data_IF_418868932833
#
_entry.id   IF_418868932833
#
_cell.length_a   1.000
_cell.length_b   1.000
_cell.length_c   1.000
_cell.angle_alpha   90.00
_cell.angle_beta   90.00
_cell.angle_gamma   90.00
#
_symmetry.space_group_name_H-M   'P 1'
#
loop_
_entity.id
_entity.type
_entity.pdbx_description
1 polymer ?
#
# COMPACT_ATOMS: atom_id res chain seq x y z
N UNK A 1 5.92 17.58 -39.36
CA UNK A 1 7.31 18.32 -40.07
C UNK A 1 7.63 18.39 -38.78
N UNK A 2 9.13 18.24 -38.34
CA UNK A 2 9.54 17.86 -37.04
C UNK A 2 10.29 18.99 -36.86
N UNK A 3 10.43 19.65 -35.58
CA UNK A 3 11.38 21.02 -34.94
C UNK A 3 12.48 20.26 -34.38
N UNK A 4 13.38 20.94 -35.29
CA UNK A 4 14.81 21.09 -34.67
C UNK A 4 15.40 20.34 -34.04
N UNK A 5 16.18 19.41 -34.13
CA UNK A 5 17.64 19.35 -33.10
C UNK A 5 18.60 20.60 -32.89
N UNK A 6 18.62 20.94 -31.76
CA UNK A 6 20.11 21.41 -30.99
C UNK A 6 20.83 21.31 -29.66
N UNK A 7 21.54 20.77 -29.55
CA UNK A 7 22.97 21.32 -30.33
C UNK A 7 23.96 20.26 -29.22
N UNK A 8 25.16 19.71 -30.79
CA UNK A 8 25.94 18.96 -30.38
C UNK A 8 27.03 20.29 -30.17
N UNK A 9 27.92 20.14 -29.06
CA UNK A 9 29.52 20.70 -29.08
C UNK A 9 29.86 20.34 -27.91
N UNK A 10 30.77 19.19 -28.66
CA UNK A 10 32.03 18.79 -26.99
C UNK A 10 32.81 20.07 -27.28
N UNK A 11 34.39 20.12 -26.43
CA UNK A 11 35.54 19.43 -26.76
C UNK A 11 35.75 18.24 -26.05
N UNK A 12 36.71 17.61 -26.76
CA UNK A 12 37.84 16.67 -26.19
C UNK A 12 39.06 17.80 -25.55
N UNK A 13 38.88 17.24 -23.97
CA UNK A 13 40.47 17.70 -23.72
C UNK A 13 41.19 16.25 -22.95
N UNK A 14 42.35 15.81 -23.87
CA UNK A 14 42.98 14.50 -23.41
C UNK A 14 44.05 15.90 -22.83
N UNK A 15 45.38 14.84 -21.83
CA UNK A 15 46.10 15.03 -21.31
C UNK A 15 46.05 14.48 -19.67
N UNK A 16 46.66 13.32 -19.68
CA UNK A 16 48.24 13.24 -19.47
C UNK A 16 49.05 12.93 -17.99
N UNK A 17 49.49 11.95 -17.39
CA UNK A 17 50.24 12.00 -16.82
C UNK A 17 50.18 11.68 -15.05
N UNK A 18 50.19 10.13 -14.75
CA UNK A 18 50.85 9.69 -13.78
C UNK A 18 51.00 10.70 -12.40
N UNK A 19 50.81 9.96 -11.14
CA UNK A 19 51.48 10.25 -9.99
C UNK A 19 51.11 9.27 -8.80
N UNK A 20 52.16 8.18 -8.75
CA UNK A 20 52.66 7.29 -7.58
C UNK A 20 51.22 7.13 -6.15
N UNK A 21 51.48 5.95 -5.76
CA UNK A 21 51.10 5.29 -4.54
C UNK A 21 51.74 5.80 -3.47
N UNK A 22 50.64 6.44 -2.59
CA UNK A 22 51.46 6.58 -1.09
C UNK A 22 49.59 6.43 -0.66
N UNK A 23 49.85 5.38 0.57
CA UNK A 23 48.61 4.99 1.25
C UNK A 23 47.51 6.22 1.85
N UNK A 24 46.31 5.78 1.77
CA UNK A 24 46.24 6.69 2.45
C UNK A 24 44.78 5.13 3.70
N UNK A 25 44.86 6.08 4.60
CA UNK A 25 43.61 5.53 5.87
C UNK A 25 42.99 5.69 4.60
N UNK A 26 41.41 4.35 5.42
CA UNK A 26 40.28 4.15 4.75
C UNK A 26 39.46 5.40 4.71
N UNK A 27 39.92 6.92 4.20
CA UNK A 27 38.35 8.32 4.05
C UNK A 27 37.49 7.36 2.49
N UNK A 28 36.59 6.88 2.85
CA UNK A 28 35.13 6.84 2.06
C UNK A 28 35.05 7.68 1.22
N UNK A 29 35.10 7.62 -0.46
CA UNK A 29 34.76 8.81 -1.36
C UNK A 29 33.70 9.16 -0.61
N UNK A 30 33.74 10.77 -0.64
CA UNK A 30 33.00 11.44 -0.17
C UNK A 30 31.60 11.49 -0.99
N UNK A 31 31.53 11.28 -2.01
CA UNK A 31 30.52 10.98 -2.73
C UNK A 31 29.53 9.90 -2.23
N UNK A 32 30.07 8.48 -1.51
CA UNK A 32 29.36 7.32 -0.72
C UNK A 32 28.74 8.40 0.60
N UNK A 33 29.78 8.99 0.78
CA UNK A 33 28.72 9.54 2.47
C UNK A 33 28.07 10.13 2.56
N UNK A 34 27.57 10.93 1.11
CA UNK A 34 26.45 11.98 0.58
C UNK A 34 25.38 10.81 0.22
N UNK A 35 25.74 9.50 -0.31
CA UNK A 35 24.50 8.86 -0.77
C UNK A 35 24.15 7.92 0.32
N UNK A 36 24.96 7.59 1.64
CA UNK A 36 24.72 6.87 2.93
C UNK A 36 23.76 8.03 3.70
N UNK A 37 23.84 9.28 3.52
CA UNK A 37 23.35 10.34 4.11
C UNK A 37 21.69 10.55 3.53
N UNK A 38 21.88 10.64 2.25
CA UNK A 38 20.69 10.93 1.41
C UNK A 38 19.74 9.82 1.46
N UNK A 39 20.29 8.24 1.69
CA UNK A 39 20.11 6.95 1.70
C UNK A 39 19.52 7.01 3.26
N UNK A 40 19.92 7.63 4.37
CA UNK A 40 19.49 7.74 5.67
C UNK A 40 18.44 8.78 6.06
N UNK A 41 18.33 9.51 5.27
CA UNK A 41 17.22 10.74 5.22
C UNK A 41 15.87 10.01 4.50
N UNK A 42 16.63 9.40 3.65
CA UNK A 42 15.35 8.95 2.81
C UNK A 42 14.37 7.78 3.74
N UNK A 43 15.77 6.68 4.04
CA UNK A 43 14.89 5.89 5.07
C UNK A 43 14.23 6.10 6.40
N UNK A 44 14.36 7.68 6.69
CA UNK A 44 14.05 7.92 7.95
C UNK A 44 12.96 8.46 7.62
N UNK A 45 12.46 9.70 6.36
CA UNK A 45 11.74 9.67 5.37
C UNK A 45 10.30 8.68 5.38
N UNK A 46 10.68 7.37 5.20
CA UNK A 46 9.84 6.23 4.61
C UNK A 46 9.50 5.96 5.81
N UNK A 47 10.62 5.81 6.72
CA UNK A 47 9.83 5.41 8.28
C UNK A 47 9.13 6.43 9.33
N UNK A 48 9.40 7.59 8.99
CA UNK A 48 7.95 8.63 8.89
C UNK A 48 6.79 8.95 8.37
N UNK A 49 6.32 7.88 6.84
CA UNK A 49 5.68 7.87 6.68
C UNK A 49 4.53 7.09 6.96
N UNK A 50 4.84 5.79 7.95
CA UNK A 50 4.06 5.31 9.18
C UNK A 50 2.71 5.83 9.58
N UNK A 51 1.51 5.76 9.14
CA UNK A 51 0.51 6.07 10.14
C UNK A 51 0.23 7.28 9.50
N UNK A 52 0.00 7.89 7.78
CA UNK A 52 -1.29 8.48 7.76
C UNK A 52 -2.47 7.98 8.33
N UNK A 53 -3.22 8.87 8.83
CA UNK A 53 -4.60 8.28 9.84
C UNK A 53 -5.08 7.71 8.51
N UNK A 54 -5.78 6.50 8.75
CA UNK A 54 -6.61 5.74 7.93
C UNK A 54 -8.09 6.34 7.87
N UNK A 55 -8.63 7.11 7.23
CA UNK A 55 -9.84 8.01 7.00
C UNK A 55 -11.30 6.32 7.23
N UNK A 56 -12.18 6.84 7.59
CA UNK A 56 -13.36 6.17 7.68
C UNK A 56 -13.38 5.86 6.24
N UNK A 57 -13.38 4.44 5.76
CA UNK A 57 -13.68 4.87 4.23
C UNK A 57 -14.45 3.18 3.37
N UNK A 58 -15.61 3.46 2.72
CA UNK A 58 -16.44 2.05 2.54
C UNK A 58 -15.85 1.03 1.98
N UNK A 59 -15.75 -0.46 2.67
CA UNK A 59 -14.92 -1.38 1.94
C UNK A 59 -15.09 -1.64 0.62
N UNK A 60 -14.13 -1.10 0.00
CA UNK A 60 -13.87 -1.25 -2.09
C UNK A 60 -12.83 -2.04 -1.43
N UNK A 61 -12.26 -2.01 -3.48
CA UNK A 61 -11.60 -2.85 -3.85
C UNK A 61 -9.83 -2.31 -3.75
N UNK A 62 -9.28 -2.37 -2.84
CA UNK A 62 -7.86 -1.76 -2.31
C UNK A 62 -7.62 -1.32 -1.32
N UNK A 63 -8.73 -1.51 -0.37
CA UNK A 63 -8.80 -0.75 1.25
C UNK A 63 -7.71 -1.68 1.78
N UNK A 64 -7.29 -3.07 1.72
CA UNK A 64 -6.82 -3.61 2.68
C UNK A 64 -4.78 -3.36 2.26
N UNK A 65 -4.95 -2.40 1.28
CA UNK A 65 -3.36 -1.60 0.73
C UNK A 65 -2.76 -3.00 0.30
N UNK A 66 -2.85 -3.99 0.66
CA UNK A 66 -2.10 -5.18 0.43
C UNK A 66 -1.70 -5.08 -1.47
N UNK A 67 -2.71 -4.90 -2.17
CA UNK A 67 -2.18 -5.29 -3.31
C UNK A 67 -1.46 -3.42 -3.64
N UNK A 68 -1.65 -2.61 -3.21
CA UNK A 68 -0.67 -1.15 -3.27
C UNK A 68 0.50 -1.35 -3.08
N UNK A 69 1.14 -1.77 -2.23
CA UNK A 69 2.47 -1.98 -1.35
C UNK A 69 3.21 -3.15 -2.12
N UNK A 70 2.46 -3.98 -2.49
CA UNK A 70 3.56 -4.34 -4.00
C UNK A 70 3.29 -4.10 -5.28
N UNK A 71 2.75 -3.01 -5.18
CA UNK A 71 2.58 -2.36 -6.48
C UNK A 71 3.44 -1.27 -6.72
N UNK A 72 3.91 -0.65 -5.29
CA UNK A 72 5.00 0.82 -5.10
C UNK A 72 6.18 0.74 -5.22
N UNK A 73 6.40 -0.40 -5.88
CA UNK A 73 7.64 -1.27 -5.85
C UNK A 73 8.26 -0.80 -7.19
N UNK A 74 9.54 -0.15 -7.44
CA UNK A 74 9.61 1.13 -8.90
C UNK A 74 9.61 0.13 -9.97
N UNK A 75 9.41 0.64 -10.83
CA UNK A 75 9.27 0.14 -12.27
C UNK A 75 10.59 -0.79 -12.25
N UNK A 76 11.87 -0.58 -12.01
CA UNK A 76 12.67 -1.10 -12.40
C UNK A 76 13.77 -2.48 -11.41
N UNK A 77 12.48 -1.96 -10.15
CA UNK A 77 12.99 -3.82 -9.30
C UNK A 77 12.30 -4.95 -10.12
N UNK A 78 12.64 -5.53 -9.91
CA UNK A 78 12.80 -7.29 -10.43
C UNK A 78 11.56 -7.72 -9.44
N UNK A 79 11.33 -7.29 -8.20
CA UNK A 79 10.47 -7.93 -6.79
C UNK A 79 8.87 -7.46 -7.74
N UNK A 80 9.13 -6.49 -8.63
CA UNK A 80 7.91 -6.11 -9.28
C UNK A 80 7.17 -7.48 -10.30
N UNK A 81 8.03 -7.97 -11.09
CA UNK A 81 7.72 -9.01 -11.75
C UNK A 81 7.41 -10.04 -10.82
N UNK A 82 7.65 -10.92 -9.85
CA UNK A 82 7.19 -11.57 -8.67
C UNK A 82 6.15 -11.13 -7.76
N UNK A 83 5.95 -9.99 -7.70
CA UNK A 83 4.87 -9.64 -6.94
C UNK A 83 3.67 -9.48 -7.88
N UNK A 84 3.64 -9.24 -9.07
CA UNK A 84 2.63 -8.20 -9.57
C UNK A 84 1.67 -9.46 -9.89
N UNK A 85 1.31 -10.91 -10.19
CA UNK A 85 0.41 -11.79 -10.45
C UNK A 85 -0.04 -11.91 -8.93
N UNK A 86 0.61 -11.72 -7.72
CA UNK A 86 0.12 -12.07 -6.23
C UNK A 86 -0.98 -10.77 -6.49
N UNK A 87 -0.48 -9.57 -6.72
CA UNK A 87 -1.26 -8.37 -6.56
C UNK A 87 -2.58 -8.30 -6.96
N UNK A 88 -2.35 -8.71 -8.55
CA UNK A 88 -3.44 -8.53 -9.23
C UNK A 88 -4.33 -9.42 -8.84
N UNK A 89 -4.26 -10.96 -8.30
CA UNK A 89 -4.76 -11.78 -7.72
C UNK A 89 -5.69 -11.47 -6.31
N UNK A 90 -4.88 -10.64 -5.36
CA UNK A 90 -5.26 -10.25 -4.67
C UNK A 90 -6.45 -8.84 -4.51
N UNK A 91 -6.54 -8.22 -5.32
CA UNK A 91 -7.45 -6.87 -6.25
C UNK A 91 -8.82 -7.24 -6.69
N UNK A 92 -8.67 -8.74 -7.78
CA UNK A 92 -9.61 -9.48 -8.12
C UNK A 92 -10.44 -10.25 -7.04
N UNK A 93 -9.72 -10.64 -5.82
CA UNK A 93 -10.11 -11.25 -4.77
C UNK A 93 -11.20 -10.54 -4.41
N UNK A 94 -10.68 -9.48 -3.73
CA UNK A 94 -11.30 -8.31 -3.05
C UNK A 94 -12.51 -7.90 -4.01
N UNK A 95 -12.27 -7.49 -5.58
CA UNK A 95 -13.36 -7.11 -6.20
C UNK A 95 -14.64 -7.85 -5.85
N UNK A 96 -14.10 -8.96 -6.58
CA UNK A 96 -15.13 -10.14 -6.41
C UNK A 96 -15.81 -10.35 -5.26
N UNK A 97 -15.50 -10.19 -4.03
CA UNK A 97 -15.96 -10.16 -2.85
C UNK A 97 -16.92 -8.86 -2.40
N UNK A 98 -16.06 -7.80 -2.49
CA UNK A 98 -17.03 -6.79 -2.48
C UNK A 98 -18.34 -6.21 -3.24
N UNK A 99 -17.79 -6.56 -4.80
CA UNK A 99 -19.13 -6.15 -5.94
C UNK A 99 -19.97 -6.98 -6.02
N UNK A 100 -20.15 -8.26 -5.87
CA UNK A 100 -20.14 -9.96 -6.16
C UNK A 100 -21.08 -10.07 -4.97
N UNK A 101 -20.27 -10.76 -3.66
CA UNK A 101 -20.06 -11.91 -3.06
C UNK A 101 -21.21 -10.93 -1.74
N UNK A 102 -20.86 -10.10 -1.35
CA UNK A 102 -21.36 -8.98 -0.27
C UNK A 102 -22.61 -8.52 -0.80
N UNK A 103 -22.72 -8.03 -1.82
CA UNK A 103 -24.53 -7.33 -2.59
C UNK A 103 -25.49 -8.54 -2.50
N UNK A 104 -25.17 -9.76 -3.29
CA UNK A 104 -25.50 -10.94 -3.06
C UNK A 104 -26.45 -11.77 -1.92
N UNK A 105 -25.17 -11.53 -0.65
CA UNK A 105 -25.59 -12.08 0.28
C UNK A 105 -26.51 -10.81 0.95
N UNK A 106 -26.63 -10.35 0.82
CA UNK A 106 -27.57 -8.96 1.57
C UNK A 106 -28.63 -9.11 0.91
N UNK A 107 -28.99 -9.27 -0.76
CA UNK A 107 -30.10 -9.13 -1.33
C UNK A 107 -30.27 -10.81 -0.71
N UNK A 108 -29.98 -11.60 -0.54
CA UNK A 108 -30.59 -12.94 -0.32
C UNK A 108 -31.13 -12.92 1.22
N UNK A 109 -30.64 -12.13 2.28
CA UNK A 109 -30.79 -11.97 3.78
C UNK A 109 -32.39 -11.26 3.07
N UNK A 110 -32.29 -9.95 2.34
CA UNK A 110 -33.39 -9.33 2.29
C UNK A 110 -34.35 -9.97 1.51
N UNK A 111 -34.42 -10.70 0.86
CA UNK A 111 -35.03 -11.87 0.36
C UNK A 111 -35.46 -12.40 1.06
N UNK A 112 -35.27 -13.06 2.08
CA UNK A 112 -35.39 -14.39 2.97
C UNK A 112 -36.43 -13.94 4.64
N UNK A 113 -35.85 -12.39 4.87
CA UNK A 113 -36.13 -11.89 6.07
C UNK A 113 -37.34 -10.52 5.75
N UNK A 114 -36.73 -10.06 4.55
CA UNK A 114 -38.31 -9.23 4.23
C UNK A 114 -37.83 -7.43 4.16
N UNK A 115 -36.08 -7.55 5.50
CA UNK A 115 -35.31 -6.45 5.76
C UNK A 115 -34.02 -6.37 5.42
N UNK A 116 -33.00 -5.32 5.79
CA UNK A 116 -31.37 -5.56 6.18
C UNK A 116 -31.55 -5.93 7.37
N UNK A 117 -30.20 -6.50 7.50
CA UNK A 117 -29.43 -6.30 9.18
C UNK A 117 -29.61 -5.13 9.90
N UNK A 118 -29.65 -4.95 11.19
CA UNK A 118 -30.02 -4.14 11.60
C UNK A 118 -28.89 -4.01 12.60
N UNK A 119 -27.89 -4.59 12.61
CA UNK A 119 -26.30 -4.72 13.57
C UNK A 119 -25.24 -5.08 13.00
N UNK A 120 -24.45 -4.81 12.95
CA UNK A 120 -23.12 -5.52 12.90
C UNK A 120 -22.70 -7.11 13.49
N UNK A 121 -22.86 -7.01 14.51
CA UNK A 121 -23.19 -8.97 14.62
C UNK A 121 -24.53 -9.77 13.76
N UNK A 122 -25.22 -9.43 13.44
CA UNK A 122 -26.24 -10.23 12.90
C UNK A 122 -26.34 -10.28 11.36
N UNK A 123 -25.57 -9.03 10.99
CA UNK A 123 -24.80 -9.08 9.66
C UNK A 123 -23.36 -10.03 9.48
N UNK A 124 -22.65 -10.05 10.47
CA UNK A 124 -21.27 -11.09 10.57
C UNK A 124 -22.23 -12.47 10.51
N UNK A 125 -23.12 -13.17 11.12
CA UNK A 125 -23.50 -14.03 11.60
C UNK A 125 -24.53 -14.85 10.27
N UNK A 126 -25.38 -13.47 10.04
CA UNK A 126 -26.52 -13.82 8.97
C UNK A 126 -25.97 -13.77 7.44
N UNK A 127 -25.19 -12.70 7.08
CA UNK A 127 -25.10 -12.56 5.66
C UNK A 127 -23.33 -12.90 5.42
N UNK A 128 -22.54 -12.92 6.63
CA UNK A 128 -21.03 -13.60 6.14
C UNK A 128 -21.08 -14.85 6.96
N UNK A 129 -22.04 -15.67 6.88
CA UNK A 129 -22.13 -16.99 7.30
C UNK A 129 -20.73 -17.46 6.35
N UNK A 130 -20.02 -18.61 6.91
CA UNK A 130 -19.25 -19.34 6.52
C UNK A 130 -19.50 -20.00 4.95
N UNK A 131 -19.15 -19.58 3.93
CA UNK A 131 -17.68 -20.36 4.09
C UNK A 131 -16.92 -18.83 2.96
N UNK A 132 -17.60 -17.91 2.98
CA UNK A 132 -16.96 -16.56 2.65
C UNK A 132 -15.40 -16.10 3.58
N UNK A 133 -14.47 -16.60 2.76
CA UNK A 133 -13.23 -15.60 3.59
C UNK A 133 -13.01 -13.98 3.10
N UNK A 134 -13.14 -13.32 4.54
CA UNK A 134 -13.16 -12.13 3.89
C UNK A 134 -11.48 -11.76 3.97
N UNK A 135 -11.34 -10.33 2.97
CA UNK A 135 -10.23 -10.05 2.64
C UNK A 135 -9.27 -9.56 4.26
N UNK A 136 -8.12 -10.06 4.21
CA UNK A 136 -7.10 -9.34 5.47
C UNK A 136 -6.97 -8.13 5.11
N UNK A 137 -7.74 -7.35 6.43
CA UNK A 137 -6.61 -5.84 6.22
C UNK A 137 -5.45 -5.95 7.42
N UNK A 138 -5.23 -4.56 6.48
CA UNK A 138 -4.03 -4.58 7.65
C UNK A 138 -3.79 -4.10 9.40
N UNK A 139 -2.70 -4.19 10.04
CA UNK A 139 -3.39 -4.09 10.87
C UNK A 139 -3.33 -2.33 11.96
N UNK A 140 -4.45 -2.44 12.60
CA UNK A 140 -5.20 -1.35 13.17
C UNK A 140 -6.17 -0.88 12.54
N UNK A 141 -7.12 -1.34 11.36
CA UNK A 141 -8.03 -1.25 11.16
C UNK A 141 -9.24 -2.54 11.67
N UNK A 142 -10.38 -2.42 11.05
CA UNK A 142 -11.45 -3.53 11.87
C UNK A 142 -13.13 -3.03 10.88
N UNK A 143 -13.31 -3.91 9.95
CA UNK A 143 -14.86 -4.11 9.51
C UNK A 143 -15.52 -3.37 10.21
N UNK A 144 -16.62 -2.79 9.62
CA UNK A 144 -17.80 -2.09 10.53
C UNK A 144 -19.18 -2.30 9.95
N UNK A 145 -19.90 -2.98 9.92
CA UNK A 145 -21.15 -2.81 8.95
C UNK A 145 -22.21 -1.73 9.91
N UNK A 146 -22.33 -0.69 8.74
CA UNK A 146 -23.48 0.48 8.65
C UNK A 146 -24.51 0.10 8.14
N UNK A 147 -25.69 0.05 9.22
CA UNK A 147 -27.16 -0.42 8.85
C UNK A 147 -28.06 0.49 7.84
N UNK A 148 -27.64 1.99 8.06
CA UNK A 148 -28.26 3.34 7.62
C UNK A 148 -28.28 3.10 6.22
N UNK A 149 -27.01 2.44 5.82
CA UNK A 149 -26.51 2.56 4.28
C UNK A 149 -25.94 1.14 3.99
N UNK A 150 -26.56 -0.04 4.80
CA UNK A 150 -26.47 -1.36 4.59
C UNK A 150 -25.13 -1.58 3.80
N UNK A 151 -24.08 -0.99 3.85
CA UNK A 151 -22.75 -1.16 3.69
C UNK A 151 -21.67 -1.49 4.59
N UNK A 152 -20.80 -2.46 4.28
CA UNK A 152 -19.37 -2.95 4.95
C UNK A 152 -18.65 -1.38 4.99
N UNK A 153 -17.99 -1.07 5.90
CA UNK A 153 -16.88 0.19 5.91
C UNK A 153 -15.73 -0.72 7.03
N UNK A 154 -14.82 0.51 6.85
CA UNK A 154 -13.39 0.46 7.53
C UNK A 154 -12.74 1.45 7.73
N UNK A 155 -12.61 1.16 9.17
CA UNK A 155 -12.46 1.88 9.96
C UNK A 155 -11.14 1.82 10.71
N UNK A 156 -10.49 2.97 11.38
CA UNK A 156 -9.01 2.74 12.16
C UNK A 156 -9.90 1.73 13.44
N UNK A 157 -9.41 0.72 14.26
CA UNK A 157 -9.04 0.69 15.68
C UNK A 157 -9.27 1.75 16.45
N UNK A 158 -10.01 2.47 17.34
CA UNK A 158 -9.91 3.17 17.94
C UNK A 158 -9.40 2.84 19.55
N UNK A 159 -7.98 2.68 19.19
CA UNK A 159 -7.19 2.13 20.48
C UNK A 159 -7.29 3.65 21.48
N UNK A 160 -7.84 3.79 22.19
CA UNK A 160 -8.05 4.96 23.79
C UNK A 160 -7.05 4.48 24.29
N UNK A 161 -5.52 3.79 23.79
CA UNK A 161 -4.64 4.02 24.59
C UNK A 161 -3.98 5.34 24.18
N UNK A 162 -4.57 6.59 25.29
CA UNK A 162 -3.71 7.21 25.64
C UNK A 162 -2.38 6.86 25.99
N UNK A 163 -1.34 7.18 25.92
CA UNK A 163 0.05 6.86 26.69
C UNK A 163 0.00 6.96 27.78
N UNK A 164 -0.49 5.90 28.40
CA UNK A 164 -0.31 5.31 29.83
C UNK A 164 0.81 5.39 30.11
N UNK A 165 1.64 5.96 30.24
CA UNK A 165 2.67 6.07 31.08
C UNK A 165 3.37 5.50 32.10
N UNK A 166 4.13 5.07 32.23
CA UNK A 166 5.02 3.94 33.23
C UNK A 166 4.77 5.15 35.15
#
# INVERSE_FOLDING_TARGET
MFKRCSDWSRPLSLLATGCLALGTLGCKPEAEVERDRLAAEQNAAVAAQGDAPFQAQKAETGVTGKGKSLDDVSDYNPVKFISGPASAFLKTKERVFFEIQLPKSLQLFQATHGRVPKSHEEFMQEVMAPPMKMPDLPQGLQYRYRPDLGELWVEPIQNNAGPESP
#
